data_IF_206680624631
#
_entry.id   IF_206680624631
#
_cell.length_a   1.000
_cell.length_b   1.000
_cell.length_c   1.000
_cell.angle_alpha   90.00
_cell.angle_beta   90.00
_cell.angle_gamma   90.00
#
_symmetry.space_group_name_H-M   'P 1'
#
loop_
_entity.id
_entity.type
_entity.pdbx_description
1 polymer ?
#
# COMPACT_ATOMS: atom_id res chain seq x y z
N UNK A 1 9.11 -14.55 5.13
CA UNK A 1 10.08 -14.33 4.72
C UNK A 1 11.19 -15.93 4.62
N UNK A 2 10.47 -17.21 4.91
CA UNK A 2 11.42 -18.14 4.93
C UNK A 2 11.97 -18.15 3.31
N UNK A 3 11.23 -18.21 2.60
CA UNK A 3 12.03 -18.42 1.27
C UNK A 3 12.91 -17.34 0.59
N UNK A 4 12.50 -16.36 1.40
CA UNK A 4 13.52 -14.72 0.69
C UNK A 4 14.86 -14.73 1.44
N UNK A 5 15.08 -15.09 2.82
CA UNK A 5 15.91 -15.03 4.06
C UNK A 5 17.13 -16.42 3.16
N UNK A 6 16.23 -17.33 2.38
CA UNK A 6 17.48 -18.50 2.01
C UNK A 6 17.94 -18.50 0.16
N UNK A 7 17.43 -17.16 -0.03
CA UNK A 7 18.07 -17.18 -1.63
C UNK A 7 19.78 -16.27 -1.04
N UNK A 8 20.50 -16.75 -1.87
CA UNK A 8 21.43 -15.97 -2.26
C UNK A 8 21.76 -15.37 -2.90
N UNK A 9 21.07 -13.92 -2.45
CA UNK A 9 20.87 -12.77 -2.95
C UNK A 9 22.52 -11.95 -3.18
N UNK A 10 22.85 -11.70 -4.26
CA UNK A 10 24.14 -10.53 -4.70
C UNK A 10 23.80 -9.56 -3.61
N UNK A 11 24.96 -8.71 -3.19
CA UNK A 11 24.89 -7.76 -2.35
C UNK A 11 24.00 -6.69 -2.60
N UNK A 12 24.28 -6.10 -3.72
CA UNK A 12 23.23 -5.19 -4.36
C UNK A 12 21.85 -5.47 -4.41
N UNK A 13 21.24 -6.75 -3.38
CA UNK A 13 19.76 -7.27 -3.51
C UNK A 13 19.70 -7.83 -2.05
N UNK A 14 20.72 -7.37 -0.98
CA UNK A 14 20.69 -7.72 0.17
C UNK A 14 19.66 -7.39 1.00
N UNK A 15 18.73 -6.55 0.74
CA UNK A 15 17.59 -6.03 1.47
C UNK A 15 16.23 -6.30 0.58
N UNK A 16 16.43 -6.67 -0.36
CA UNK A 16 15.18 -7.79 -1.07
C UNK A 16 14.07 -8.08 -0.18
N UNK A 17 14.59 -9.32 0.65
CA UNK A 17 13.99 -9.95 1.68
C UNK A 17 13.16 -9.07 2.80
N UNK A 18 14.22 -7.96 3.29
CA UNK A 18 13.74 -7.13 4.52
C UNK A 18 12.51 -6.48 3.75
N UNK A 19 12.71 -5.72 2.75
CA UNK A 19 11.28 -5.19 2.14
C UNK A 19 10.54 -5.83 1.49
N UNK A 20 10.42 -6.75 0.66
CA UNK A 20 9.38 -7.37 0.21
C UNK A 20 8.54 -8.56 1.40
N UNK A 21 9.68 -8.64 2.75
CA UNK A 21 9.12 -9.61 3.64
C UNK A 21 8.24 -8.91 4.40
N UNK A 22 8.27 -7.45 4.91
CA UNK A 22 7.72 -6.63 5.96
C UNK A 22 6.65 -5.97 5.36
N UNK A 23 6.33 -5.22 3.95
CA UNK A 23 5.25 -5.09 3.45
C UNK A 23 3.86 -5.49 3.73
N UNK A 24 3.84 -6.38 4.70
CA UNK A 24 2.89 -6.77 5.07
C UNK A 24 2.81 -6.18 7.12
N UNK A 25 3.77 -5.74 7.16
CA UNK A 25 3.72 -4.96 8.81
C UNK A 25 2.94 -3.59 8.80
N UNK A 26 2.66 -3.22 9.85
CA UNK A 26 1.66 -2.20 10.28
C UNK A 26 2.49 -1.52 10.88
N UNK A 27 2.17 -0.03 11.20
CA UNK A 27 2.85 1.07 11.43
C UNK A 27 2.65 0.66 13.29
N UNK A 28 1.37 0.31 13.60
CA UNK A 28 1.13 -0.32 15.17
C UNK A 28 2.07 -1.29 15.13
N UNK A 29 2.18 -1.81 14.75
CA UNK A 29 2.82 -3.34 15.38
C UNK A 29 1.47 -4.36 15.36
N UNK A 30 0.59 -4.58 14.44
CA UNK A 30 -0.48 -5.66 14.72
C UNK A 30 -0.50 -6.50 12.96
N UNK A 31 1.03 -6.10 12.43
CA UNK A 31 0.71 -6.72 11.25
C UNK A 31 1.90 -7.80 11.26
N UNK A 32 2.47 -8.47 10.03
CA UNK A 32 2.55 -9.80 9.93
C UNK A 32 3.82 -9.69 8.94
N UNK A 33 5.37 -10.60 8.85
CA UNK A 33 5.26 -11.83 9.56
C UNK A 33 6.01 -11.38 11.05
N UNK A 34 7.01 -10.71 11.64
CA UNK A 34 7.83 -10.23 12.91
C UNK A 34 6.73 -9.30 13.35
N UNK A 35 6.04 -8.79 13.29
CA UNK A 35 5.36 -7.78 14.25
C UNK A 35 6.15 -6.56 14.67
N UNK A 36 6.58 -6.06 13.75
CA UNK A 36 7.60 -4.59 13.53
C UNK A 36 6.52 -3.37 13.66
N UNK A 37 6.82 -2.29 14.03
CA UNK A 37 6.11 -1.08 14.40
C UNK A 37 7.25 0.14 13.86
N UNK A 38 6.33 1.16 13.54
CA UNK A 38 6.76 2.30 12.99
C UNK A 38 8.13 2.38 12.28
N UNK A 39 9.21 2.72 13.07
CA UNK A 39 10.27 2.71 12.01
C UNK A 39 11.42 1.63 12.47
N UNK A 40 10.86 -0.03 12.99
CA UNK A 40 11.34 -0.75 12.89
C UNK A 40 11.09 -0.95 11.21
N UNK A 41 10.17 -0.82 10.86
CA UNK A 41 9.93 -1.28 9.19
C UNK A 41 10.62 0.27 8.08
N UNK A 42 11.52 -0.81 7.39
CA UNK A 42 11.83 0.37 6.53
C UNK A 42 10.42 1.04 5.62
N UNK A 43 11.37 2.28 5.07
CA UNK A 43 10.52 3.59 4.33
C UNK A 43 10.18 2.83 2.86
N UNK A 44 10.82 1.68 2.50
CA UNK A 44 10.51 1.04 0.88
C UNK A 44 10.06 0.12 1.48
N UNK A 45 9.72 -0.73 2.43
CA UNK A 45 8.56 -1.65 2.84
C UNK A 45 6.81 -0.75 3.21
N UNK A 46 7.36 0.34 3.72
CA UNK A 46 6.08 1.50 3.95
C UNK A 46 5.33 1.66 2.58
N UNK A 47 6.09 2.40 1.23
CA UNK A 47 6.06 2.37 0.55
C UNK A 47 5.52 1.47 -0.23
N UNK A 48 5.68 0.24 -0.22
CA UNK A 48 5.36 -0.93 -0.99
C UNK A 48 3.87 -1.69 -0.65
N UNK A 49 3.50 -1.42 0.74
CA UNK A 49 2.43 -1.96 1.09
C UNK A 49 1.51 -0.42 1.24
N UNK A 50 1.64 0.49 0.89
CA UNK A 50 0.54 1.72 -0.18
C UNK A 50 0.29 1.37 -1.49
N UNK A 51 1.03 0.89 -2.01
CA UNK A 51 1.25 0.40 -3.53
C UNK A 51 0.14 -0.76 -3.85
N UNK A 52 0.73 -1.90 -2.66
CA UNK A 52 0.02 -2.81 -3.11
C UNK A 52 -0.85 -3.23 -2.47
N UNK A 53 -1.48 -2.26 -1.74
CA UNK A 53 -2.83 -2.45 -1.10
C UNK A 53 -3.87 -1.35 -2.01
N UNK A 54 -3.81 -0.55 -2.79
CA UNK A 54 -4.12 0.54 -3.66
C UNK A 54 -4.63 -0.39 -4.91
N UNK A 55 -3.18 -1.14 -5.55
CA UNK A 55 -3.57 -1.82 -6.71
C UNK A 55 -4.24 -3.48 -6.20
N UNK A 56 -3.91 -3.72 -5.24
CA UNK A 56 -4.71 -4.89 -5.08
C UNK A 56 -6.29 -4.92 -4.62
N UNK A 57 -6.78 -3.55 -4.30
CA UNK A 57 -8.40 -3.31 -4.24
C UNK A 57 -9.36 -2.91 -5.08
N UNK A 58 -7.70 -1.79 -6.22
CA UNK A 58 -8.41 -1.38 -7.60
C UNK A 58 -8.36 -2.73 -9.43
N UNK A 59 -7.92 -3.97 -8.75
CA UNK A 59 -7.12 -4.54 -9.89
C UNK A 59 -8.47 -5.42 -10.15
N UNK A 60 -8.68 -5.12 -11.68
CA UNK A 60 -9.90 -5.74 -12.52
C UNK A 60 -10.23 -6.89 -13.19
N UNK A 61 -8.63 -7.73 -13.05
CA UNK A 61 -8.26 -8.96 -13.62
C UNK A 61 -8.22 -10.07 -12.46
N UNK A 62 -9.12 -10.13 -11.40
CA UNK A 62 -9.42 -10.97 -10.04
C UNK A 62 -10.78 -11.39 -10.60
N UNK A 63 -10.51 -12.70 -10.49
CA UNK A 63 -11.88 -13.43 -11.31
C UNK A 63 -13.14 -13.27 -10.08
N UNK A 64 -12.65 -13.32 -8.86
CA UNK A 64 -13.46 -13.28 -7.89
C UNK A 64 -13.74 -12.23 -7.00
N UNK A 65 -13.43 -11.28 -7.72
CA UNK A 65 -13.72 -10.16 -6.78
C UNK A 65 -14.12 -8.91 -8.04
N UNK A 66 -14.96 -8.14 -7.92
CA UNK A 66 -15.19 -6.88 -8.27
C UNK A 66 -13.68 -5.57 -7.68
N UNK A 67 -13.52 -5.19 -8.61
CA UNK A 67 -13.15 -3.70 -8.47
C UNK A 67 -13.36 -2.81 -7.46
N UNK A 68 -12.61 -2.23 -6.68
CA UNK A 68 -13.38 -1.03 -6.14
C UNK A 68 -13.14 -0.01 -6.92
N UNK A 69 -14.50 0.67 -6.62
CA UNK A 69 -14.73 1.96 -7.38
C UNK A 69 -13.19 3.21 -6.68
N UNK A 70 -12.77 3.76 -7.17
CA UNK A 70 -11.89 5.01 -7.12
C UNK A 70 -11.62 5.15 -5.26
N UNK A 71 -13.06 5.91 -5.64
CA UNK A 71 -13.17 6.68 -4.04
C UNK A 71 -13.38 5.69 -2.86
N UNK A 72 -13.99 4.59 -2.99
CA UNK A 72 -13.77 2.93 -2.15
C UNK A 72 -11.87 2.53 -1.64
N UNK A 73 -11.46 2.87 -2.63
CA UNK A 73 -9.95 2.59 -2.52
C UNK A 73 -9.34 3.35 -1.91
N UNK A 74 -9.23 4.82 -2.10
CA UNK A 74 -8.99 5.49 -1.48
C UNK A 74 -9.32 5.89 0.47
N UNK A 75 -10.74 5.78 0.18
CA UNK A 75 -10.99 5.70 1.41
C UNK A 75 -10.74 4.09 2.39
N UNK A 76 -10.06 3.02 1.79
CA UNK A 76 -9.76 2.32 2.29
C UNK A 76 -8.53 2.57 3.21
N UNK A 77 -7.22 3.59 2.18
CA UNK A 77 -6.16 3.42 2.33
C UNK A 77 -6.28 4.76 3.70
N UNK A 78 -7.25 5.97 3.47
CA UNK A 78 -7.34 6.97 4.62
C UNK A 78 -7.84 6.55 6.15
N UNK A 79 -8.28 5.06 5.95
CA UNK A 79 -8.47 5.04 7.26
C UNK A 79 -7.52 3.79 8.01
N UNK A 80 -6.86 3.40 7.23
CA UNK A 80 -5.71 2.29 8.00
C UNK A 80 -4.89 3.35 8.01
N UNK A 81 -4.26 4.53 7.16
CA UNK A 81 -3.63 5.36 7.76
C UNK A 81 -3.57 5.68 9.15
N UNK A 82 -5.31 6.39 9.21
CA UNK A 82 -6.00 6.49 10.27
C UNK A 82 -5.34 5.75 11.92
N UNK A 83 -5.84 4.86 11.46
CA UNK A 83 -6.01 3.04 12.25
C UNK A 83 -4.38 3.55 12.72
N UNK A 84 -3.53 3.98 11.66
CA UNK A 84 -2.24 3.75 12.31
C UNK A 84 -1.42 2.23 11.71
N UNK A 85 -2.27 1.60 10.66
CA UNK A 85 -1.97 0.55 9.58
C UNK A 85 -0.72 0.89 8.88
N UNK A 86 -0.96 1.98 8.14
CA UNK A 86 -0.09 3.10 7.36
C UNK A 86 0.38 3.65 7.60
N UNK A 87 1.70 4.22 6.55
CA UNK A 87 2.23 5.49 7.19
C UNK A 87 1.50 6.63 6.92
N UNK A 88 1.30 7.72 7.26
CA UNK A 88 0.08 8.59 7.23
C UNK A 88 0.80 9.57 6.50
N UNK A 89 1.62 9.77 5.99
CA UNK A 89 2.78 10.95 5.92
C UNK A 89 2.78 10.21 3.71
N UNK A 90 3.29 8.95 3.89
CA UNK A 90 3.02 8.62 2.23
C UNK A 90 1.70 8.40 1.80
N UNK A 91 0.61 7.70 2.67
CA UNK A 91 -0.69 7.99 1.82
C UNK A 91 -1.16 9.61 1.61
N UNK A 92 -0.97 10.36 2.22
CA UNK A 92 -1.23 11.76 2.60
C UNK A 92 -0.17 12.40 1.15
N UNK A 93 1.08 12.20 0.68
CA UNK A 93 1.95 12.37 -0.42
C UNK A 93 0.96 11.51 -1.48
N UNK A 94 0.74 10.14 -1.66
CA UNK A 94 0.36 9.75 -2.44
C UNK A 94 -0.92 10.14 -3.00
N UNK A 95 -1.76 11.01 -2.32
CA UNK A 95 -2.91 11.87 -2.57
C UNK A 95 -2.84 12.99 -3.41
N UNK A 96 -1.76 13.53 -2.48
CA UNK A 96 -1.42 15.05 -3.11
C UNK A 96 -0.41 15.02 -4.04
N UNK A 97 -0.07 13.68 -4.72
CA UNK A 97 0.61 13.52 -6.14
C UNK A 97 -0.14 13.60 -7.08
N UNK A 98 -1.43 13.08 -6.56
CA UNK A 98 -2.31 12.72 -7.94
C UNK A 98 -1.92 11.51 -8.31
N UNK A 99 -1.13 10.75 -8.20
CA UNK A 99 -1.14 9.41 -8.79
C UNK A 99 -2.06 8.45 -8.50
N UNK A 100 -2.99 8.52 -7.82
CA UNK A 100 -3.41 7.66 -7.44
C UNK A 100 -4.89 7.73 -9.05
N UNK A 101 -4.91 8.52 -9.03
CA UNK A 101 -6.23 9.26 -10.17
C UNK A 101 -5.38 9.10 -11.63
N UNK A 102 -3.94 9.56 -11.53
CA UNK A 102 -3.39 8.96 -13.14
C UNK A 102 -3.42 7.37 -12.95
N UNK A 103 -3.29 6.69 -12.36
CA UNK A 103 -2.96 5.47 -12.32
C UNK A 103 -4.42 4.83 -12.50
N UNK A 104 -5.85 5.61 -11.72
CA UNK A 104 -6.81 5.19 -12.25
C UNK A 104 -7.27 5.32 -13.88
N UNK A 105 -6.68 6.54 -14.18
CA UNK A 105 -7.17 6.64 -15.38
C UNK A 105 -6.82 5.88 -16.62
N UNK A 106 -5.20 5.77 -16.35
CA UNK A 106 -4.56 4.80 -17.07
C UNK A 106 -4.91 3.10 -17.21
N UNK A 107 -5.31 2.83 -15.84
CA UNK A 107 -5.71 1.08 -15.84
C UNK A 107 -7.10 0.57 -15.60
N UNK A 108 -7.68 1.79 -14.85
CA UNK A 108 -8.95 1.28 -14.43
C UNK A 108 -10.10 1.47 -15.16
N UNK A 109 -11.17 0.59 -15.45
CA UNK A 109 -12.12 0.84 -16.12
C UNK A 109 -13.21 2.39 -15.96
N UNK A 110 -13.63 2.57 -16.88
CA UNK A 110 -14.49 4.21 -16.46
C UNK A 110 -15.55 3.99 -15.37
N UNK A 111 -16.63 2.99 -15.42
CA UNK A 111 -17.11 3.10 -14.66
C UNK A 111 -16.40 2.62 -12.78
N UNK A 112 -15.21 2.44 -12.92
CA UNK A 112 -14.63 2.55 -11.65
C UNK A 112 -13.66 3.59 -11.10
N UNK A 113 -13.88 4.84 -12.01
CA UNK A 113 -13.37 5.75 -11.68
C UNK A 113 -14.20 7.21 -10.94
N UNK A 114 -14.59 7.12 -10.18
CA UNK A 114 -15.41 8.48 -9.28
C UNK A 114 -14.80 9.33 -8.31
N UNK A 115 -15.15 9.98 -7.51
CA UNK A 115 -15.16 11.31 -7.06
C UNK A 115 -14.44 11.12 -5.79
N UNK A 116 -13.10 11.20 -5.57
CA UNK A 116 -12.72 11.20 -4.61
C UNK A 116 -13.03 12.37 -3.13
N UNK A 117 -13.63 12.20 -1.97
CA UNK A 117 -14.44 13.54 -1.72
C UNK A 117 -14.05 13.27 0.16
N UNK A 118 -12.72 13.31 -0.08
CA UNK A 118 -12.08 13.20 1.38
C UNK A 118 -11.44 14.02 2.21
N UNK A 119 -10.97 14.61 2.87
CA UNK A 119 -9.47 15.57 3.44
C UNK A 119 -8.62 14.88 4.19
N UNK A 120 -7.65 14.35 2.81
CA UNK A 120 -6.18 13.73 3.16
C UNK A 120 -5.57 14.76 3.49
N UNK A 121 -5.79 16.22 3.92
CA UNK A 121 -4.49 16.93 4.91
C UNK A 121 -5.18 17.03 6.49
N UNK A 122 -6.05 16.35 6.28
CA UNK A 122 -6.21 15.98 8.15
C UNK A 122 -6.09 14.63 8.69
N UNK A 123 -4.95 13.70 8.21
CA UNK A 123 -4.77 12.46 8.27
C UNK A 123 -3.01 13.06 8.70
#
# INVERSE_FOLDING_TARGET
VKILNKLPFPEKYAKNPEISGSHHEKINGKGYPLGLSGDEISFEARILAVADIFEAVTASDRPYKEPNKLSAAMKILYFMAKDGELDKELVKFFYKSGLYLEYAKKWLKKENIDSVNMDFNSL
#
